data_IF_388002075312
#
_entry.id   IF_388002075312
#
_cell.length_a   1.000
_cell.length_b   1.000
_cell.length_c   1.000
_cell.angle_alpha   90.00
_cell.angle_beta   90.00
_cell.angle_gamma   90.00
#
_symmetry.space_group_name_H-M   'P 1'
#
loop_
_entity.id
_entity.type
_entity.pdbx_description
1 polymer ?
#
# COMPACT_ATOMS: atom_id res chain seq x y z
N UNK A 1 46.85 -60.50 1.56
CA UNK A 1 48.11 -60.90 1.84
C UNK A 1 48.47 -60.39 2.99
N UNK A 2 48.63 -61.82 3.99
CA UNK A 2 49.59 -61.69 5.58
C UNK A 2 48.32 -61.06 6.38
N UNK A 3 47.57 -62.16 7.36
CA UNK A 3 47.97 -62.67 8.33
C UNK A 3 48.32 -62.53 9.41
N UNK A 4 48.36 -62.87 10.29
CA UNK A 4 49.36 -62.85 11.63
C UNK A 4 48.29 -62.52 13.35
N UNK A 5 46.94 -62.69 13.85
CA UNK A 5 47.55 -63.89 14.67
C UNK A 5 47.87 -63.50 16.31
N UNK A 6 47.22 -64.13 17.29
CA UNK A 6 47.60 -64.22 18.33
C UNK A 6 47.96 -63.69 19.27
N UNK A 7 47.16 -63.95 20.71
CA UNK A 7 47.46 -63.70 22.39
C UNK A 7 46.47 -63.56 23.19
N UNK A 8 45.94 -65.12 23.47
CA UNK A 8 45.25 -65.38 24.14
C UNK A 8 45.88 -64.96 25.81
N UNK A 9 45.75 -64.66 26.77
CA UNK A 9 46.04 -65.21 27.99
C UNK A 9 44.56 -65.05 29.27
N UNK A 10 44.56 -65.88 29.31
CA UNK A 10 43.62 -66.39 30.51
C UNK A 10 44.58 -65.78 31.99
N UNK A 11 43.64 -65.20 33.02
CA UNK A 11 44.10 -65.06 34.33
C UNK A 11 43.02 -65.62 35.27
N UNK A 12 42.75 -66.23 35.89
CA UNK A 12 41.73 -67.17 36.56
C UNK A 12 42.61 -66.13 38.41
N UNK A 13 41.21 -65.72 38.98
CA UNK A 13 41.45 -65.65 40.34
C UNK A 13 40.15 -65.14 40.92
N UNK A 14 39.65 -65.85 41.72
CA UNK A 14 39.05 -65.99 43.06
C UNK A 14 37.85 -64.85 43.67
N UNK A 15 36.71 -65.22 43.85
CA UNK A 15 35.56 -64.94 44.85
C UNK A 15 36.24 -64.17 46.08
N UNK A 16 35.23 -62.88 46.92
CA UNK A 16 35.80 -63.03 47.98
C UNK A 16 33.93 -62.50 48.23
N UNK A 17 33.19 -63.35 48.60
CA UNK A 17 31.92 -62.70 48.92
C UNK A 17 31.65 -61.88 50.45
N UNK A 18 31.25 -60.86 50.13
CA UNK A 18 30.87 -60.73 51.24
C UNK A 18 29.03 -60.01 51.03
N UNK A 19 28.22 -60.82 51.70
CA UNK A 19 26.87 -60.77 51.91
C UNK A 19 26.46 -59.22 52.54
N UNK A 20 26.27 -58.39 51.69
CA UNK A 20 25.58 -57.15 52.58
C UNK A 20 24.19 -57.03 52.06
N UNK A 21 23.00 -57.35 52.87
CA UNK A 21 21.36 -57.76 52.95
C UNK A 21 21.03 -56.09 52.40
N UNK A 22 20.19 -56.03 51.40
CA UNK A 22 19.41 -54.80 51.39
C UNK A 22 18.62 -54.29 52.33
N UNK A 23 18.72 -53.91 53.17
CA UNK A 23 17.55 -52.96 53.63
C UNK A 23 16.77 -52.84 53.17
N UNK A 24 15.10 -53.52 53.34
CA UNK A 24 14.02 -53.16 52.74
C UNK A 24 13.96 -51.47 52.59
N UNK A 25 13.85 -51.15 51.75
CA UNK A 25 13.63 -49.16 51.32
C UNK A 25 12.27 -48.91 51.68
N UNK A 26 12.25 -48.42 52.64
CA UNK A 26 10.76 -47.38 53.57
C UNK A 26 10.06 -47.14 52.05
N UNK A 27 8.68 -47.32 51.90
CA UNK A 27 7.69 -46.77 51.11
C UNK A 27 7.58 -45.36 51.09
N UNK A 28 8.24 -44.81 49.90
CA UNK A 28 8.85 -43.22 49.48
C UNK A 28 7.94 -42.85 50.18
N UNK A 29 7.94 -41.39 51.29
CA UNK A 29 7.50 -40.84 51.88
C UNK A 29 6.58 -39.56 50.62
N UNK A 30 5.66 -39.87 50.89
CA UNK A 30 4.64 -38.94 49.86
C UNK A 30 5.09 -37.42 49.55
N UNK A 31 5.32 -37.36 48.51
CA UNK A 31 6.38 -36.27 47.67
C UNK A 31 5.97 -35.36 48.22
N UNK A 32 6.60 -34.57 49.05
CA UNK A 32 6.66 -32.99 49.33
C UNK A 32 5.82 -32.03 48.31
N UNK A 33 4.55 -31.40 48.41
CA UNK A 33 4.05 -30.68 47.41
C UNK A 33 4.83 -29.44 46.76
N UNK A 34 5.72 -29.44 45.85
CA UNK A 34 6.61 -28.79 45.44
C UNK A 34 5.46 -27.34 45.36
N UNK A 35 6.36 -26.32 45.44
CA UNK A 35 5.93 -25.03 45.70
C UNK A 35 6.08 -24.37 43.93
N UNK A 36 4.62 -23.99 43.49
CA UNK A 36 4.95 -23.17 41.86
C UNK A 36 4.62 -22.11 42.01
N UNK A 37 5.20 -21.02 41.26
CA UNK A 37 4.69 -19.47 41.13
C UNK A 37 3.52 -19.56 40.00
N UNK A 38 2.51 -18.93 40.47
CA UNK A 38 1.38 -19.18 40.23
C UNK A 38 0.81 -17.08 40.34
N UNK A 39 0.16 -16.92 38.76
CA UNK A 39 -0.56 -15.59 38.54
C UNK A 39 -2.24 -15.36 38.79
N UNK A 40 -2.71 -14.52 39.55
CA UNK A 40 -4.29 -14.68 39.49
C UNK A 40 -4.31 -13.83 37.83
N UNK A 41 -5.02 -14.37 36.60
CA UNK A 41 -5.17 -13.74 35.41
C UNK A 41 -6.45 -12.21 35.72
N UNK A 42 -6.46 -11.19 35.46
CA UNK A 42 -7.09 -10.46 35.17
C UNK A 42 -7.47 -9.96 34.00
N UNK A 43 -8.71 -9.61 33.67
CA UNK A 43 -9.34 -8.67 32.50
C UNK A 43 -8.87 -7.19 32.44
N UNK A 44 -8.52 -6.79 31.46
CA UNK A 44 -7.88 -5.67 31.43
C UNK A 44 -8.13 -5.22 29.46
N UNK A 45 -8.48 -3.73 29.43
CA UNK A 45 -8.50 -3.60 27.81
C UNK A 45 -7.19 -3.04 27.36
N UNK A 46 -6.91 -3.45 26.05
CA UNK A 46 -5.58 -3.55 25.77
C UNK A 46 -5.68 -3.15 23.94
N UNK A 47 -4.62 -2.41 23.17
CA UNK A 47 -4.30 -2.45 22.48
C UNK A 47 -3.71 -3.08 21.56
N UNK A 48 -4.21 -4.01 20.47
CA UNK A 48 -3.37 -4.68 19.56
C UNK A 48 -3.01 -3.79 18.20
N UNK A 49 -1.63 -4.30 17.32
CA UNK A 49 -1.59 -3.68 16.81
C UNK A 49 -1.54 -4.77 15.28
N UNK A 50 -2.23 -4.43 14.08
CA UNK A 50 -1.67 -5.57 12.99
C UNK A 50 -1.01 -4.59 12.21
N UNK A 51 -0.19 -5.03 11.10
CA UNK A 51 0.90 -4.31 10.55
C UNK A 51 0.52 -4.95 9.10
N UNK A 52 0.30 -4.13 7.85
CA UNK A 52 0.22 -4.56 7.14
C UNK A 52 0.89 -4.09 5.96
N UNK A 53 2.38 -5.29 5.14
CA UNK A 53 3.06 -4.11 3.89
C UNK A 53 1.94 -3.58 3.01
N UNK A 54 2.65 -2.31 2.60
CA UNK A 54 1.75 -1.24 1.91
C UNK A 54 2.89 -0.69 0.97
N UNK A 55 2.26 -0.34 -0.51
CA UNK A 55 2.77 0.40 -1.35
C UNK A 55 2.02 2.27 -1.29
N UNK A 56 2.94 2.79 -1.09
CA UNK A 56 2.71 4.21 -1.22
C UNK A 56 2.90 4.59 -2.74
N UNK A 57 1.56 5.40 -3.34
CA UNK A 57 1.36 6.18 -4.56
C UNK A 57 0.55 7.76 -4.44
N UNK A 58 1.41 8.81 -5.01
CA UNK A 58 0.76 9.92 -5.13
C UNK A 58 -0.83 9.48 -5.35
N UNK A 59 -1.92 10.78 -4.97
CA UNK A 59 -2.61 10.61 -5.04
C UNK A 59 -3.06 10.58 -6.74
N UNK A 60 -3.02 11.13 -7.36
CA UNK A 60 -2.63 11.13 -9.16
C UNK A 60 -0.99 10.71 -9.58
N UNK A 61 -0.97 9.93 -9.86
CA UNK A 61 0.23 9.62 -11.06
C UNK A 61 -0.16 10.11 -12.41
N UNK A 62 0.83 10.89 -13.46
CA UNK A 62 0.07 11.12 -14.73
C UNK A 62 1.55 10.84 -15.71
N UNK A 63 1.54 10.22 -16.68
CA UNK A 63 2.57 9.46 -17.17
C UNK A 63 2.85 11.05 -18.48
N UNK A 64 3.61 11.76 -18.74
CA UNK A 64 3.86 12.98 -19.58
C UNK A 64 4.71 12.30 -20.78
N UNK A 65 3.65 12.10 -21.71
CA UNK A 65 4.17 11.65 -22.91
C UNK A 65 3.99 12.60 -24.55
N UNK A 66 4.98 12.88 -25.40
CA UNK A 66 4.83 13.79 -26.52
C UNK A 66 3.90 13.14 -27.63
N UNK A 67 2.86 13.98 -27.81
CA UNK A 67 1.70 13.75 -28.95
C UNK A 67 2.61 13.55 -30.14
N UNK A 68 3.58 14.04 -30.20
CA UNK A 68 4.27 14.47 -31.67
C UNK A 68 5.66 13.82 -32.29
N UNK A 69 6.06 13.90 -32.95
CA UNK A 69 7.52 13.04 -32.90
C UNK A 69 8.61 14.45 -33.11
N UNK A 70 9.62 14.38 -32.24
CA UNK A 70 10.51 15.22 -32.96
C UNK A 70 11.78 15.41 -31.32
N UNK A 71 12.89 15.97 -31.55
CA UNK A 71 13.85 16.08 -30.79
C UNK A 71 13.81 16.97 -29.77
N UNK A 72 14.07 16.42 -28.52
CA UNK A 72 14.12 17.62 -27.30
C UNK A 72 14.89 18.57 -27.31
N UNK A 73 14.65 19.61 -27.19
CA UNK A 73 15.66 20.88 -27.47
C UNK A 73 15.70 21.44 -26.14
N UNK A 74 15.13 21.23 -25.23
CA UNK A 74 15.12 21.52 -23.71
C UNK A 74 14.53 20.89 -23.06
N UNK A 75 15.10 20.77 -21.99
CA UNK A 75 14.52 20.56 -20.36
C UNK A 75 14.38 21.55 -20.16
N UNK A 76 13.36 22.18 -18.80
CA UNK A 76 12.85 23.57 -18.41
C UNK A 76 12.49 23.33 -17.21
N UNK A 77 12.79 21.94 -16.51
CA UNK A 77 12.52 21.65 -15.50
C UNK A 77 13.37 20.44 -14.34
N UNK A 78 13.61 20.61 -13.07
CA UNK A 78 14.74 19.61 -12.85
C UNK A 78 14.14 17.79 -12.23
N UNK A 79 14.80 17.23 -11.84
CA UNK A 79 13.77 16.08 -11.61
C UNK A 79 13.78 16.17 -10.03
N UNK A 80 12.86 15.95 -9.67
CA UNK A 80 12.02 16.13 -8.52
C UNK A 80 11.33 17.73 -7.85
N UNK A 81 11.65 18.14 -8.73
CA UNK A 81 11.29 19.84 -8.74
C UNK A 81 9.21 19.63 -8.47
N UNK A 82 8.81 20.73 -7.51
CA UNK A 82 7.31 20.62 -7.65
C UNK A 82 6.67 21.56 -9.34
N UNK A 83 5.84 20.70 -9.84
CA UNK A 83 5.16 21.90 -11.05
C UNK A 83 4.25 22.12 -10.94
N UNK A 84 3.41 23.36 -11.60
CA UNK A 84 2.19 23.55 -11.78
C UNK A 84 1.65 23.17 -13.01
N UNK A 85 0.50 22.99 -13.27
CA UNK A 85 -0.71 22.72 -13.59
C UNK A 85 -0.48 24.06 -15.31
N UNK A 86 -0.20 23.32 -15.98
CA UNK A 86 0.32 24.11 -17.41
C UNK A 86 1.56 24.58 -17.61
N UNK A 87 2.23 24.89 -16.56
CA UNK A 87 3.93 24.84 -17.02
C UNK A 87 4.59 23.79 -17.58
N UNK A 88 5.46 24.44 -18.81
CA UNK A 88 6.20 23.91 -19.64
C UNK A 88 7.10 23.00 -19.37
N UNK A 89 7.37 21.53 -19.46
CA UNK A 89 8.80 21.07 -19.24
C UNK A 89 9.64 20.60 -19.86
N UNK A 90 8.85 20.32 -21.00
CA UNK A 90 10.01 20.00 -22.20
C UNK A 90 9.70 20.65 -23.48
N UNK A 91 10.71 21.21 -24.13
CA UNK A 91 10.20 21.83 -25.65
C UNK A 91 11.26 20.98 -26.53
N UNK A 92 10.24 20.67 -28.05
CA UNK A 92 11.12 19.90 -28.83
C UNK A 92 11.15 20.84 -29.81
N UNK A 93 11.80 21.01 -30.55
CA UNK A 93 12.75 20.97 -31.88
C UNK A 93 11.16 21.39 -33.20
N UNK A 94 11.15 23.38 -33.39
CA UNK A 94 9.59 23.55 -33.71
C UNK A 94 10.17 23.32 -34.71
N UNK A 95 11.15 24.07 -35.53
CA UNK A 95 11.15 24.44 -36.91
C UNK A 95 10.82 23.85 -38.02
N UNK A 96 10.27 22.21 -38.25
CA UNK A 96 9.44 21.86 -39.12
C UNK A 96 8.39 22.04 -39.13
N UNK A 97 7.68 22.01 -37.98
CA UNK A 97 6.43 22.34 -37.59
C UNK A 97 6.20 23.42 -38.04
N UNK A 98 7.05 24.47 -37.88
CA UNK A 98 6.60 26.11 -37.87
C UNK A 98 6.73 26.51 -39.45
N UNK A 99 7.65 26.04 -40.10
CA UNK A 99 7.80 25.82 -41.23
C UNK A 99 6.41 25.50 -42.04
N UNK A 100 5.49 24.28 -41.57
CA UNK A 100 4.53 23.66 -41.58
C UNK A 100 3.39 25.23 -42.11
N UNK A 101 3.01 25.40 -40.86
CA UNK A 101 2.39 26.36 -39.96
C UNK A 101 2.33 28.36 -40.87
N UNK A 102 3.82 28.23 -41.67
CA UNK A 102 3.72 29.14 -42.67
C UNK A 102 3.19 29.39 -43.64
N UNK A 103 3.30 27.72 -44.12
CA UNK A 103 3.18 27.01 -45.25
C UNK A 103 1.54 27.58 -45.44
N UNK A 104 0.48 26.78 -44.66
CA UNK A 104 -0.26 26.67 -44.01
C UNK A 104 -1.55 28.41 -43.93
N UNK A 105 -0.51 29.44 -43.09
CA UNK A 105 -1.13 30.70 -43.11
C UNK A 105 -0.77 31.34 -44.57
N UNK A 106 0.18 31.21 -45.78
CA UNK A 106 -0.16 31.73 -46.86
C UNK A 106 -1.53 31.12 -47.58
N UNK A 107 -1.30 29.76 -47.36
CA UNK A 107 -2.60 28.77 -48.08
C UNK A 107 -3.86 29.48 -47.72
N UNK A 108 -4.17 30.04 -46.47
CA UNK A 108 -5.32 30.68 -46.07
C UNK A 108 -4.96 32.15 -47.16
N UNK A 109 -4.49 32.66 -47.03
CA UNK A 109 -4.16 33.96 -47.62
C UNK A 109 -5.02 34.22 -49.11
N UNK A 110 -3.72 32.89 -50.00
CA UNK A 110 -4.33 32.62 -51.10
C UNK A 110 -5.95 32.49 -51.09
N UNK A 111 -6.26 31.47 -50.30
CA UNK A 111 -7.85 31.41 -50.58
C UNK A 111 -8.53 32.68 -49.92
N UNK A 112 -8.11 33.50 -49.06
CA UNK A 112 -9.16 34.57 -49.08
C UNK A 112 -8.73 35.42 -50.30
N UNK A 113 -8.08 36.08 -51.27
CA UNK A 113 -8.22 36.27 -52.29
C UNK A 113 -8.87 35.75 -52.99
N UNK A 114 -8.56 34.57 -53.13
CA UNK A 114 -9.88 33.77 -54.27
C UNK A 114 -11.66 34.35 -53.74
N UNK A 115 -11.89 34.47 -52.39
CA UNK A 115 -13.06 34.13 -52.10
C UNK A 115 -13.21 36.16 -52.36
N UNK A 116 -12.32 37.11 -52.56
CA UNK A 116 -12.98 38.39 -53.22
C UNK A 116 -13.13 38.65 -54.08
N UNK A 117 -12.26 37.76 -55.02
CA UNK A 117 -12.43 38.05 -56.48
C UNK A 117 -13.53 37.48 -56.93
N UNK A 118 -14.07 36.41 -56.48
CA UNK A 118 -15.36 35.64 -56.44
C UNK A 118 -16.57 36.78 -55.98
N UNK A 119 -16.55 37.32 -55.06
CA UNK A 119 -17.38 38.14 -54.07
C UNK A 119 -17.61 39.67 -55.74
N UNK A 120 -16.59 40.11 -56.00
CA UNK A 120 -16.74 41.14 -56.19
C UNK A 120 -17.23 40.62 -58.27
N UNK A 121 -16.74 39.43 -58.19
CA UNK A 121 -17.74 39.08 -59.42
C UNK A 121 -19.34 39.03 -59.35
N UNK A 122 -19.82 38.45 -58.14
CA UNK A 122 -20.88 38.36 -58.09
C UNK A 122 -21.49 39.70 -57.65
N UNK A 123 -20.56 41.18 -57.05
CA UNK A 123 -21.09 42.14 -56.96
C UNK A 123 -21.26 42.71 -58.52
N UNK A 124 -20.23 42.47 -59.36
CA UNK A 124 -20.43 42.86 -60.82
C UNK A 124 -21.43 42.59 -61.46
N UNK A 125 -22.23 41.13 -61.29
CA UNK A 125 -23.34 40.17 -62.40
C UNK A 125 -24.39 41.11 -61.71
N UNK A 126 -25.13 41.08 -60.10
CA UNK A 126 -25.95 41.05 -59.61
C UNK A 126 -26.84 42.32 -60.16
N UNK A 127 -25.62 43.83 -60.85
CA UNK A 127 -27.00 45.06 -61.45
C UNK A 127 -27.35 44.39 -62.59
N UNK A 128 -26.71 43.86 -63.60
CA UNK A 128 -26.64 43.50 -64.91
C UNK A 128 -27.76 42.41 -64.89
N UNK A 129 -28.09 41.39 -64.00
CA UNK A 129 -29.62 40.56 -63.68
C UNK A 129 -30.69 41.92 -63.76
N UNK A 130 -30.47 42.21 -62.76
CA UNK A 130 -31.86 43.84 -62.32
C UNK A 130 -31.77 44.38 -63.58
N UNK A 131 -31.33 44.48 -64.25
CA UNK A 131 -31.20 45.29 -65.86
C UNK A 131 -31.44 44.66 -66.91
N UNK A 132 -32.10 43.10 -66.68
CA UNK A 132 -32.20 42.38 -67.67
C UNK A 132 -31.20 42.07 -68.36
N UNK A 133 -29.32 42.27 -68.44
CA UNK A 133 -28.98 42.32 -69.40
C UNK A 133 -28.17 41.00 -69.53
N UNK A 134 -27.89 39.93 -68.14
CA UNK A 134 -27.59 38.72 -68.07
C UNK A 134 -28.54 37.64 -67.56
N UNK A 135 -28.34 36.79 -68.01
CA UNK A 135 -29.41 35.44 -67.34
C UNK A 135 -29.44 35.58 -66.01
N UNK A 136 -30.40 34.86 -65.14
CA UNK A 136 -30.46 34.76 -63.83
C UNK A 136 -29.34 32.97 -63.84
N UNK A 137 -29.24 32.72 -64.37
CA UNK A 137 -28.30 31.31 -64.76
C UNK A 137 -26.98 32.01 -64.19
N UNK A 138 -26.33 32.76 -65.07
CA UNK A 138 -25.58 33.93 -65.08
C UNK A 138 -25.15 34.05 -63.56
N UNK A 139 -26.14 34.99 -62.79
CA UNK A 139 -25.96 35.24 -61.18
C UNK A 139 -25.98 33.84 -60.48
N UNK A 140 -26.58 32.44 -60.33
CA UNK A 140 -26.51 31.44 -59.60
C UNK A 140 -25.02 30.79 -59.95
N UNK A 141 -24.31 30.82 -61.20
CA UNK A 141 -23.49 30.40 -61.27
C UNK A 141 -21.77 31.20 -60.61
N UNK A 142 -22.19 32.37 -60.50
CA UNK A 142 -21.18 32.90 -59.96
C UNK A 142 -21.48 33.28 -58.71
N UNK A 143 -22.50 33.09 -57.82
CA UNK A 143 -22.61 32.51 -56.75
C UNK A 143 -22.55 31.44 -56.39
N UNK A 144 -22.71 30.15 -56.75
CA UNK A 144 -22.18 28.46 -56.80
C UNK A 144 -20.77 28.75 -56.51
N UNK A 145 -20.07 29.90 -57.62
CA UNK A 145 -18.41 29.98 -57.28
C UNK A 145 -18.10 30.59 -56.34
N UNK A 146 -18.76 31.39 -55.62
CA UNK A 146 -18.25 32.34 -54.27
C UNK A 146 -18.06 31.54 -53.58
N UNK A 147 -20.03 30.51 -53.17
CA UNK A 147 -19.95 29.36 -51.79
C UNK A 147 -18.53 28.60 -52.23
N UNK A 148 -18.32 27.60 -53.52
CA UNK A 148 -16.91 27.08 -53.70
C UNK A 148 -15.97 27.54 -53.00
N UNK A 149 -15.49 28.96 -53.69
CA UNK A 149 -14.04 29.94 -53.04
C UNK A 149 -14.48 29.63 -51.43
N UNK A 150 -15.87 30.08 -50.78
CA UNK A 150 -15.49 29.79 -49.23
C UNK A 150 -15.54 28.93 -48.45
N UNK A 151 -16.09 27.27 -49.27
CA UNK A 151 -15.31 26.02 -48.61
C UNK A 151 -14.17 25.97 -48.90
N UNK A 152 -13.34 26.31 -49.97
CA UNK A 152 -11.83 26.18 -50.13
C UNK A 152 -11.19 27.01 -49.06
N UNK A 153 -11.77 28.14 -48.35
CA UNK A 153 -10.87 28.97 -47.24
C UNK A 153 -11.19 28.35 -46.03
N UNK A 154 -12.56 27.84 -45.74
CA UNK A 154 -12.59 27.00 -44.61
C UNK A 154 -12.01 26.00 -45.15
N UNK A 155 -11.71 25.01 -45.83
CA UNK A 155 -10.52 23.98 -45.51
C UNK A 155 -9.30 24.56 -44.93
N UNK A 156 -8.59 25.47 -45.86
CA UNK A 156 -7.74 26.12 -45.42
C UNK A 156 -7.16 26.38 -44.17
N UNK A 157 -8.09 27.21 -43.71
CA UNK A 157 -8.33 28.02 -42.29
C UNK A 157 -8.26 26.32 -41.12
N UNK A 158 -9.09 25.75 -41.43
CA UNK A 158 -9.12 24.34 -40.80
C UNK A 158 -7.60 23.75 -40.86
N UNK A 159 -6.81 23.04 -42.21
CA UNK A 159 -5.13 22.94 -41.82
C UNK A 159 -4.99 23.96 -41.47
N UNK A 160 -4.89 24.99 -41.20
CA UNK A 160 -3.59 25.92 -40.22
C UNK A 160 -3.82 25.77 -38.75
N UNK A 161 -5.55 25.79 -38.72
CA UNK A 161 -5.91 25.48 -37.30
C UNK A 161 -4.87 24.12 -36.72
N UNK A 162 -5.39 22.75 -37.67
CA UNK A 162 -4.24 21.35 -37.52
C UNK A 162 -2.83 21.85 -37.51
N UNK A 163 -2.38 22.66 -37.73
CA UNK A 163 -0.58 23.00 -37.44
C UNK A 163 -0.09 23.84 -36.90
N UNK A 164 -0.79 24.43 -36.26
CA UNK A 164 -0.99 25.43 -34.86
C UNK A 164 -1.08 24.29 -34.06
N UNK A 165 -2.09 23.72 -33.64
CA UNK A 165 -2.58 22.48 -32.65
C UNK A 165 -1.17 21.59 -33.00
N UNK A 166 -0.35 21.21 -33.81
CA UNK A 166 0.65 20.50 -33.97
C UNK A 166 1.82 21.32 -33.28
N UNK A 167 2.14 22.58 -33.45
CA UNK A 167 3.07 23.52 -33.07
C UNK A 167 2.65 23.74 -31.78
N UNK A 168 1.72 23.61 -31.09
CA UNK A 168 1.36 23.74 -29.68
C UNK A 168 1.64 22.13 -28.72
N UNK A 169 2.09 21.35 -29.58
CA UNK A 169 2.34 19.98 -28.62
C UNK A 169 4.04 20.00 -28.62
N UNK A 170 4.40 20.76 -29.50
CA UNK A 170 6.20 20.88 -29.76
C UNK A 170 6.51 21.69 -27.94
N UNK A 171 5.17 22.05 -27.23
CA UNK A 171 5.68 22.45 -25.85
C UNK A 171 4.93 21.71 -25.02
N UNK A 172 5.32 20.58 -24.01
CA UNK A 172 5.15 19.74 -23.29
C UNK A 172 4.62 20.43 -22.24
N UNK A 173 3.49 20.17 -21.62
CA UNK A 173 2.59 20.81 -19.82
C UNK A 173 2.87 19.87 -19.42
N UNK A 174 2.61 20.54 -18.29
CA UNK A 174 1.98 19.21 -16.94
C UNK A 174 0.53 19.50 -17.14
N UNK A 175 -0.23 18.37 -16.90
CA UNK A 175 -1.14 18.50 -16.67
C UNK A 175 -2.43 18.27 -15.11
N UNK A 176 -1.46 18.66 -14.30
CA UNK A 176 -1.46 18.96 -12.96
C UNK A 176 -0.47 19.42 -12.43
N UNK A 177 -0.94 20.01 -10.94
CA UNK A 177 0.19 20.26 -10.11
C UNK A 177 0.72 18.69 -9.43
N UNK A 178 2.36 19.07 -8.89
CA UNK A 178 2.68 17.71 -8.58
C UNK A 178 4.38 17.54 -8.67
N UNK A 179 5.10 16.91 -8.16
CA UNK A 179 6.21 16.54 -8.15
C UNK A 179 6.92 15.76 -9.64
N UNK A 180 7.80 16.22 -10.16
CA UNK A 180 8.76 15.42 -11.39
C UNK A 180 9.59 14.32 -10.74
N UNK A 181 9.07 13.63 -12.19
CA UNK A 181 10.07 12.09 -11.65
C UNK A 181 11.20 12.10 -12.38
N UNK A 182 11.85 11.03 -12.79
CA UNK A 182 12.94 10.50 -13.32
C UNK A 182 12.60 11.32 -14.91
N UNK A 183 14.00 11.31 -15.55
CA UNK A 183 14.19 11.95 -17.20
C UNK A 183 14.71 10.70 -17.97
N UNK A 184 14.16 9.56 -18.74
CA UNK A 184 14.84 8.80 -19.21
C UNK A 184 15.38 9.34 -20.55
N UNK A 185 14.87 10.46 -20.87
CA UNK A 185 15.43 10.87 -21.93
C UNK A 185 16.18 12.09 -21.98
N UNK A 186 16.85 12.29 -22.54
CA UNK A 186 18.25 14.19 -22.31
C UNK A 186 17.92 14.68 -24.00
N UNK A 187 18.16 16.05 -23.87
CA UNK A 187 17.92 16.61 -24.77
C UNK A 187 19.17 15.97 -25.75
N UNK A 188 18.74 16.69 -27.56
CA UNK A 188 18.56 15.82 -28.76
C UNK A 188 18.21 14.44 -28.52
N UNK A 189 17.73 13.60 -27.18
CA UNK A 189 17.04 12.40 -27.81
C UNK A 189 15.67 12.90 -28.80
N UNK A 190 15.28 11.97 -29.51
CA UNK A 190 14.23 11.70 -30.64
C UNK A 190 13.06 11.18 -29.77
N UNK A 191 11.79 11.66 -29.42
CA UNK A 191 10.57 11.00 -29.00
C UNK A 191 9.43 11.17 -29.93
N UNK A 192 8.76 10.18 -29.48
CA UNK A 192 7.15 10.13 -29.98
C UNK A 192 6.19 9.81 -29.51
N UNK A 193 5.01 9.40 -29.76
CA UNK A 193 3.53 9.12 -29.26
C UNK A 193 3.65 7.72 -29.04
N UNK A 194 4.70 6.72 -29.77
CA UNK A 194 4.66 5.41 -29.75
C UNK A 194 5.84 5.03 -28.96
N UNK A 195 6.95 5.98 -28.05
CA UNK A 195 7.66 5.46 -27.40
C UNK A 195 7.15 4.82 -26.24
N UNK A 196 7.42 3.62 -25.65
CA UNK A 196 7.33 3.22 -24.88
C UNK A 196 7.74 3.36 -23.61
N UNK A 197 8.08 4.29 -22.67
CA UNK A 197 8.65 4.97 -21.67
C UNK A 197 8.04 6.37 -21.80
N UNK A 198 7.50 7.09 -20.62
CA UNK A 198 6.93 8.70 -20.61
C UNK A 198 8.21 9.28 -20.90
N UNK A 199 8.17 10.52 -20.76
CA UNK A 199 8.84 11.58 -20.78
C UNK A 199 9.54 11.50 -19.81
N UNK A 200 8.78 11.71 -18.76
CA UNK A 200 8.62 11.75 -16.86
C UNK A 200 6.98 11.27 -16.72
N UNK A 201 7.21 11.54 -15.43
CA UNK A 201 5.77 11.60 -14.30
C UNK A 201 5.82 12.49 -13.70
N UNK A 202 4.06 12.82 -13.70
CA UNK A 202 4.43 13.67 -12.49
C UNK A 202 3.16 13.30 -11.49
N UNK A 203 3.54 13.35 -9.97
CA UNK A 203 3.10 12.80 -9.25
C UNK A 203 2.54 13.99 -8.27
N UNK A 204 1.11 14.06 -7.87
CA UNK A 204 0.38 14.77 -6.53
C UNK A 204 0.73 14.31 -5.73
N UNK A 205 1.41 14.35 -4.82
CA UNK A 205 1.87 13.80 -3.33
C UNK A 205 1.57 14.73 -2.03
N UNK A 206 0.45 15.58 -2.02
CA UNK A 206 -0.21 16.12 -1.70
C UNK A 206 -0.44 15.07 -0.48
N UNK A 207 -1.26 14.46 -0.75
CA UNK A 207 -2.13 13.21 -0.02
C UNK A 207 -1.16 11.88 -0.70
N UNK A 208 -0.83 11.04 -0.17
CA UNK A 208 -0.13 9.82 -0.28
C UNK A 208 -1.64 8.10 -0.06
N UNK A 209 -0.83 8.08 -0.73
CA UNK A 209 -2.23 6.62 -0.83
C UNK A 209 -1.10 5.01 -0.43
N UNK A 210 -1.75 4.55 0.59
CA UNK A 210 -1.48 3.89 0.69
C UNK A 210 -1.87 2.52 0.53
N UNK A 211 -1.78 1.31 -0.36
CA UNK A 211 -2.34 0.07 -1.34
C UNK A 211 -1.66 -0.86 -0.15
N UNK A 212 -2.31 -1.95 0.70
CA UNK A 212 -2.08 -2.58 1.43
C UNK A 212 -4.02 -3.86 1.05
N UNK A 213 -3.64 -5.20 1.64
CA UNK A 213 -4.23 -6.25 1.39
C UNK A 213 -4.90 -6.61 2.63
N UNK A 214 -6.26 -7.62 2.95
CA UNK A 214 -6.74 -7.72 3.82
C UNK A 214 -6.87 -9.38 3.02
N UNK A 215 -7.30 -10.34 3.62
CA UNK A 215 -7.05 -11.65 3.26
C UNK A 215 -9.00 -11.40 3.38
N UNK A 216 -9.68 -12.29 2.67
CA UNK A 216 -11.55 -12.15 3.06
C UNK A 216 -12.15 -12.31 3.94
N UNK A 217 -11.75 -13.37 4.90
CA UNK A 217 -11.84 -13.64 6.30
C UNK A 217 -11.94 -12.72 6.93
N UNK A 218 -11.05 -11.85 7.09
CA UNK A 218 -10.68 -10.99 7.84
C UNK A 218 -11.28 -9.41 7.19
N UNK A 219 -11.80 -9.18 6.42
CA UNK A 219 -12.43 -8.21 5.43
C UNK A 219 -13.51 -8.69 6.25
N UNK A 220 -14.28 -9.52 6.24
CA UNK A 220 -15.90 -9.82 6.19
C UNK A 220 -15.28 -9.79 8.07
N UNK A 221 -14.76 -10.23 8.77
CA UNK A 221 -15.06 -10.29 9.98
C UNK A 221 -15.04 -8.48 10.44
N UNK A 222 -14.03 -7.72 9.85
CA UNK A 222 -13.88 -6.33 10.31
C UNK A 222 -15.54 -5.55 10.13
N UNK A 223 -15.55 -5.76 8.53
CA UNK A 223 -16.78 -5.44 7.64
C UNK A 223 -18.34 -5.85 8.79
N UNK A 224 -18.31 -6.92 9.45
CA UNK A 224 -19.61 -7.26 9.83
C UNK A 224 -19.57 -6.46 11.26
N UNK A 225 -18.39 -6.31 12.25
CA UNK A 225 -18.21 -5.69 13.55
C UNK A 225 -18.92 -4.10 13.46
N UNK A 226 -18.71 -3.69 12.08
CA UNK A 226 -18.72 -2.23 11.83
C UNK A 226 -20.26 -2.03 11.53
N UNK A 227 -21.10 -0.58 12.23
CA UNK A 227 -21.93 -0.11 11.94
C UNK A 227 -22.04 0.21 11.12
N UNK A 228 -23.00 0.36 10.31
CA UNK A 228 -23.04 1.16 8.48
C UNK A 228 -23.70 0.43 7.45
N UNK A 229 -24.30 1.03 6.72
CA UNK A 229 -25.13 0.57 5.54
C UNK A 229 -23.96 0.25 4.53
N UNK A 230 -23.41 1.60 3.89
CA UNK A 230 -21.76 1.23 3.18
C UNK A 230 -20.31 0.97 3.91
N UNK A 231 -19.62 0.56 2.47
CA UNK A 231 -18.58 0.15 3.13
C UNK A 231 -17.55 1.58 3.98
N UNK A 232 -17.73 2.60 2.76
CA UNK A 232 -17.58 4.11 3.18
C UNK A 232 -17.86 4.39 4.79
N UNK A 233 -19.11 4.20 5.54
CA UNK A 233 -19.51 4.44 6.29
C UNK A 233 -19.25 3.90 7.61
N UNK A 234 -18.46 2.37 7.24
CA UNK A 234 -17.69 1.62 8.14
C UNK A 234 -16.59 1.79 8.04
N UNK A 235 -16.00 2.43 7.17
CA UNK A 235 -14.58 2.63 7.24
C UNK A 235 -14.68 3.99 8.00
N UNK A 236 -15.18 5.21 7.77
CA UNK A 236 -15.27 6.11 8.76
C UNK A 236 -15.29 6.03 9.98
N UNK A 237 -16.28 4.68 10.42
CA UNK A 237 -15.89 4.74 12.06
C UNK A 237 -14.63 3.83 12.54
N UNK A 238 -13.78 3.20 11.38
CA UNK A 238 -12.00 2.64 11.97
C UNK A 238 -11.62 4.06 12.44
N UNK A 239 -10.69 3.22 13.69
CA UNK A 239 -9.32 4.32 14.01
C UNK A 239 -8.75 4.74 12.87
N UNK A 240 -8.47 6.13 13.17
CA UNK A 240 -6.79 6.24 12.68
C UNK A 240 -5.68 5.13 11.99
N UNK A 241 -4.98 5.14 11.04
CA UNK A 241 -4.36 4.28 11.57
C UNK A 241 -2.70 4.89 11.06
N UNK A 242 -1.95 4.81 11.55
CA UNK A 242 -0.38 4.64 11.51
C UNK A 242 0.30 4.38 10.46
N UNK A 243 1.51 4.72 9.70
CA UNK A 243 2.35 4.09 8.54
C UNK A 243 3.95 4.45 9.23
N UNK A 244 4.47 2.84 9.27
CA UNK A 244 5.39 2.76 9.64
C UNK A 244 6.37 2.89 8.41
N UNK A 245 7.34 3.24 8.42
CA UNK A 245 8.03 3.71 7.24
C UNK A 245 9.33 2.69 6.95
N UNK A 246 10.05 2.85 5.75
CA UNK A 246 11.30 1.67 5.83
C UNK A 246 12.30 1.28 5.99
N UNK A 247 12.38 2.93 7.17
CA UNK A 247 13.58 2.65 8.02
C UNK A 247 12.89 2.43 9.56
N UNK A 248 11.81 2.05 9.87
CA UNK A 248 10.99 1.38 10.94
C UNK A 248 10.35 2.71 11.80
N UNK A 249 10.49 4.10 11.32
CA UNK A 249 10.49 5.24 12.21
C UNK A 249 8.72 5.05 11.90
N UNK A 250 7.75 5.58 12.40
CA UNK A 250 6.33 6.10 12.94
C UNK A 250 6.55 6.92 11.75
N UNK A 251 5.70 7.14 10.85
CA UNK A 251 5.22 8.80 10.41
C UNK A 251 4.47 9.43 11.49
N UNK A 252 4.62 10.75 11.39
CA UNK A 252 4.32 11.49 12.49
C UNK A 252 2.23 11.71 12.22
N UNK A 253 2.04 11.71 11.32
CA UNK A 253 0.25 11.95 10.92
C UNK A 253 -0.33 10.80 10.54
N UNK A 254 -1.50 10.88 11.07
CA UNK A 254 -2.46 9.47 11.05
C UNK A 254 -3.02 9.61 9.59
N UNK A 255 -3.12 8.35 9.05
CA UNK A 255 -4.16 8.03 8.00
C UNK A 255 -5.21 7.51 8.02
N UNK A 256 -5.97 7.67 7.26
CA UNK A 256 -7.38 7.05 7.21
C UNK A 256 -7.74 5.75 6.31
N UNK A 257 -8.27 5.12 6.91
CA UNK A 257 -8.95 4.06 5.47
C UNK A 257 -10.20 4.48 4.68
N UNK A 258 -9.97 4.60 3.30
CA UNK A 258 -11.02 5.37 2.78
C UNK A 258 -11.95 4.36 2.06
N UNK A 259 -11.58 3.38 1.20
CA UNK A 259 -12.14 2.66 0.53
C UNK A 259 -11.76 0.81 0.56
N UNK A 260 -12.05 0.02 0.00
CA UNK A 260 -11.35 -1.16 -0.76
C UNK A 260 -12.12 -1.33 -2.08
N UNK A 261 -11.30 -1.95 -2.63
CA UNK A 261 -11.89 -3.04 -3.59
C UNK A 261 -13.04 -3.62 -3.23
N UNK A 262 -14.11 -3.42 -4.60
CA UNK A 262 -15.49 -4.65 -4.26
C UNK A 262 -14.97 -5.61 -5.38
N UNK A 263 -13.73 -5.78 -5.63
CA UNK A 263 -13.58 -7.43 -6.21
C UNK A 263 -12.53 -8.04 -5.38
N UNK A 264 -12.52 -9.43 -4.95
CA UNK A 264 -11.44 -10.16 -4.17
C UNK A 264 -10.83 -10.99 -5.39
N UNK A 265 -9.36 -10.70 -5.06
CA UNK A 265 -8.20 -10.95 -6.25
C UNK A 265 -8.11 -12.96 -6.18
N UNK A 266 -8.88 -13.39 -7.31
CA UNK A 266 -8.90 -14.96 -7.02
C UNK A 266 -7.35 -15.87 -6.71
N UNK A 267 -6.59 -15.10 -7.26
CA UNK A 267 -5.29 -15.78 -6.92
C UNK A 267 -4.61 -15.75 -5.40
N UNK A 268 -5.19 -14.76 -4.96
CA UNK A 268 -4.66 -14.51 -3.41
C UNK A 268 -5.69 -14.11 -2.46
N UNK A 269 -6.97 -14.55 -2.75
CA UNK A 269 -7.64 -14.40 -1.93
C UNK A 269 -8.27 -13.13 -1.24
N UNK A 270 -7.58 -12.12 -1.41
CA UNK A 270 -7.56 -11.11 -0.91
C UNK A 270 -8.01 -9.77 -1.80
N UNK A 271 -8.58 -8.87 -0.88
CA UNK A 271 -8.81 -7.30 -1.24
C UNK A 271 -8.10 -6.28 -0.75
N UNK A 272 -7.86 -5.20 -1.96
CA UNK A 272 -7.38 -4.50 -1.76
C UNK A 272 -7.95 -3.03 -0.81
N UNK A 273 -7.27 -2.71 -0.01
CA UNK A 273 -7.77 -1.71 0.77
C UNK A 273 -6.66 -0.23 0.48
N UNK A 274 -7.56 0.77 0.71
CA UNK A 274 -6.52 2.17 0.32
C UNK A 274 -6.80 2.79 1.98
N UNK A 275 -5.45 3.26 2.12
CA UNK A 275 -5.59 4.50 2.81
C UNK A 275 -4.76 5.58 2.88
N UNK A 276 -5.11 6.96 3.22
CA UNK A 276 -4.81 8.07 2.63
C UNK A 276 -4.36 8.97 3.87
N UNK A 277 -2.96 9.41 3.77
CA UNK A 277 -2.34 10.11 4.92
C UNK A 277 -1.71 11.48 4.15
N UNK A 278 -2.24 12.31 5.38
CA UNK A 278 -1.67 13.90 4.42
C UNK A 278 0.17 13.61 4.59
N UNK A 279 0.56 14.36 3.48
CA UNK A 279 2.13 14.65 2.97
C UNK A 279 2.52 15.86 3.00
N UNK A 280 1.94 16.75 3.74
CA UNK A 280 2.46 18.37 3.75
C UNK A 280 3.76 18.74 3.46
N UNK A 281 4.95 17.65 4.21
CA UNK A 281 6.07 17.88 4.63
C UNK A 281 7.07 17.11 3.31
N UNK A 282 6.40 16.75 2.50
CA UNK A 282 6.83 15.75 1.06
C UNK A 282 7.98 14.35 1.48
N UNK A 283 7.84 14.56 2.63
CA UNK A 283 8.73 13.21 3.01
C UNK A 283 8.30 11.78 2.35
N UNK A 284 6.89 11.38 2.55
CA UNK A 284 6.26 10.45 1.37
C UNK A 284 6.90 10.68 0.26
N UNK A 285 7.19 9.88 -0.36
CA UNK A 285 7.61 9.42 -2.07
C UNK A 285 6.66 8.41 -2.52
N UNK A 286 5.91 8.85 -3.87
CA UNK A 286 5.24 8.08 -4.78
C UNK A 286 6.27 6.53 -5.02
N UNK A 287 5.87 5.60 -4.80
CA UNK A 287 6.68 4.25 -5.25
C UNK A 287 7.69 3.54 -4.01
N UNK A 288 7.37 4.26 -2.68
CA UNK A 288 7.78 4.00 -1.24
C UNK A 288 6.90 2.62 -0.86
N UNK A 289 7.66 1.86 0.24
CA UNK A 289 7.32 0.89 0.63
C UNK A 289 6.77 1.42 2.18
N UNK A 290 6.09 0.51 2.78
CA UNK A 290 6.07 0.56 4.53
C UNK A 290 5.06 -0.66 4.98
N UNK A 291 4.95 -0.39 5.96
CA UNK A 291 3.79 -0.85 6.71
C UNK A 291 2.50 -0.27 7.25
N UNK A 292 1.61 -0.22 7.02
CA UNK A 292 0.25 0.06 7.32
C UNK A 292 -0.76 -0.46 8.84
N UNK A 293 -0.02 0.29 10.05
CA UNK A 293 -0.42 -0.27 11.24
C UNK A 293 -1.90 0.16 11.51
N UNK A 294 -2.46 -0.68 12.26
CA UNK A 294 -3.83 -0.71 12.01
C UNK A 294 -4.26 -1.19 13.55
N UNK A 295 -4.89 -0.32 14.59
CA UNK A 295 -4.84 -0.88 16.02
C UNK A 295 -6.07 -1.44 16.28
N UNK A 296 -5.69 -2.15 17.21
CA UNK A 296 -7.47 -3.12 17.41
C UNK A 296 -7.79 -2.99 18.52
N UNK A 297 -8.70 -2.36 19.18
CA UNK A 297 -9.19 -2.55 20.17
C UNK A 297 -9.58 -3.88 20.74
N UNK A 298 -9.36 -4.63 21.87
CA UNK A 298 -9.31 -5.93 22.66
C UNK A 298 -10.59 -5.75 24.12
N UNK A 299 -11.47 -5.05 24.34
CA UNK A 299 -12.26 -5.06 25.63
C UNK A 299 -12.14 -6.38 26.41
N UNK A 300 -11.69 -6.07 28.12
CA UNK A 300 -11.78 -7.63 28.44
C UNK A 300 -10.81 -8.82 28.09
N UNK A 301 -9.39 -8.41 27.70
CA UNK A 301 -8.75 -9.07 27.38
C UNK A 301 -7.50 -9.83 28.71
N UNK A 302 -7.45 -11.60 28.30
CA UNK A 302 -6.61 -11.68 29.59
C UNK A 302 -5.04 -11.88 28.74
N UNK A 303 -3.89 -10.83 29.72
CA UNK A 303 -3.05 -11.10 29.12
C UNK A 303 -1.94 -11.74 30.09
N UNK A 304 -1.21 -13.14 29.24
CA UNK A 304 -0.32 -13.37 29.96
C UNK A 304 0.97 -13.54 29.49
N UNK A 305 2.05 -13.62 30.54
CA UNK A 305 3.38 -14.21 29.45
C UNK A 305 3.79 -15.30 29.00
N UNK A 306 4.80 -15.16 27.60
CA UNK A 306 4.96 -16.16 27.04
C UNK A 306 5.15 -17.61 27.30
N UNK A 307 6.10 -17.41 28.83
CA UNK A 307 6.39 -18.32 29.92
C UNK A 307 5.85 -19.20 30.53
N UNK A 308 4.06 -19.00 30.83
CA UNK A 308 3.26 -19.61 31.31
C UNK A 308 2.67 -19.98 30.20
N UNK A 309 3.23 -20.91 28.93
CA UNK A 309 2.67 -21.30 28.00
C UNK A 309 3.33 -22.28 27.28
N UNK A 310 3.00 -23.64 26.88
CA UNK A 310 3.50 -24.26 25.99
C UNK A 310 2.61 -24.60 24.91
N UNK A 311 3.55 -25.14 23.57
CA UNK A 311 3.19 -25.38 22.34
C UNK A 311 2.95 -27.02 22.40
N UNK A 312 1.55 -27.34 22.02
CA UNK A 312 1.69 -28.58 21.46
C UNK A 312 0.82 -29.05 20.46
N UNK A 313 1.76 -29.45 19.15
CA UNK A 313 1.06 -29.89 17.72
C UNK A 313 0.27 -28.74 17.41
N UNK A 314 0.95 -27.48 17.49
CA UNK A 314 0.47 -25.84 17.36
C UNK A 314 -0.68 -25.64 17.83
N UNK A 315 -0.91 -25.88 19.19
CA UNK A 315 -1.91 -25.81 19.94
C UNK A 315 -1.30 -24.59 20.96
N UNK A 316 -1.92 -23.71 21.91
CA UNK A 316 -1.23 -23.59 23.13
C UNK A 316 -2.14 -23.84 24.45
N UNK A 317 -0.75 -24.01 24.84
CA UNK A 317 -1.76 -24.93 26.69
C UNK A 317 -1.26 -24.20 27.62
N UNK A 318 -2.04 -24.06 28.81
CA UNK A 318 -1.34 -23.69 29.96
C UNK A 318 -1.89 -24.25 31.53
N UNK A 319 -1.42 -24.39 32.57
CA UNK A 319 -1.48 -25.36 33.56
C UNK A 319 -2.32 -23.99 35.01
N UNK A 320 -3.73 -24.73 34.63
CA UNK A 320 -4.66 -23.67 35.55
C UNK A 320 -4.59 -24.52 36.85
N UNK A 321 -4.45 -23.86 38.22
CA UNK A 321 -4.74 -24.42 39.33
C UNK A 321 -6.71 -24.50 39.52
N UNK A 322 -7.15 -25.88 39.67
CA UNK A 322 -8.13 -25.90 40.29
C UNK A 322 -8.38 -25.94 41.45
N UNK A 323 -9.59 -26.06 42.05
CA UNK A 323 -10.18 -26.44 43.42
C UNK A 323 -9.16 -27.48 44.82
N UNK A 324 -8.83 -27.97 43.83
CA UNK A 324 -7.91 -28.82 45.11
C UNK A 324 -6.40 -28.65 45.14
N UNK A 325 -6.09 -27.95 44.51
CA UNK A 325 -4.81 -27.64 44.21
C UNK A 325 -3.86 -28.22 43.34
N UNK A 326 -4.95 -29.00 42.12
CA UNK A 326 -4.06 -29.77 41.18
C UNK A 326 -4.03 -28.92 39.58
N UNK A 327 -3.28 -29.15 39.09
CA UNK A 327 -2.71 -28.57 37.84
C UNK A 327 -3.86 -28.89 36.54
N UNK A 328 -4.73 -28.63 35.83
CA UNK A 328 -5.61 -28.55 34.52
C UNK A 328 -4.97 -28.12 33.63
N UNK A 329 -4.44 -29.25 32.76
CA UNK A 329 -3.85 -28.71 31.41
C UNK A 329 -5.03 -27.95 30.60
N UNK A 330 -5.09 -26.88 30.01
CA UNK A 330 -6.12 -25.78 29.48
C UNK A 330 -5.63 -25.45 27.72
N UNK A 331 -6.49 -25.60 27.25
CA UNK A 331 -6.33 -25.65 25.74
C UNK A 331 -6.48 -23.83 25.79
N UNK A 332 -5.62 -23.03 25.23
CA UNK A 332 -5.78 -21.77 25.27
C UNK A 332 -5.95 -21.19 23.41
N UNK A 333 -6.61 -20.62 23.59
CA UNK A 333 -6.45 -19.64 21.95
C UNK A 333 -6.26 -17.91 22.48
N UNK A 334 -4.92 -17.77 21.47
CA UNK A 334 -4.04 -16.64 21.86
C UNK A 334 -3.72 -15.51 20.31
N UNK A 335 -4.31 -14.35 20.94
CA UNK A 335 -3.55 -13.56 19.10
C UNK A 335 -2.10 -13.00 19.45
N UNK A 336 -1.62 -13.26 18.88
CA UNK A 336 -0.50 -12.71 18.70
C UNK A 336 0.04 -11.28 18.53
N UNK A 337 0.14 -10.10 18.83
CA UNK A 337 0.25 -8.75 18.86
C UNK A 337 1.66 -8.15 19.14
N UNK A 338 1.52 -6.82 19.40
CA UNK A 338 2.54 -6.43 19.42
C UNK A 338 3.36 -5.98 21.16
N UNK A 339 2.43 -7.29 21.80
CA UNK A 339 2.81 -7.27 23.25
C UNK A 339 4.01 -8.01 23.73
N UNK A 340 5.61 -7.12 24.17
CA UNK A 340 6.67 -8.07 24.21
C UNK A 340 6.32 -9.22 24.73
N UNK A 341 6.89 -10.49 25.14
CA UNK A 341 6.58 -11.67 25.47
C UNK A 341 5.32 -12.37 26.40
N UNK A 342 4.95 -11.68 25.91
CA UNK A 342 3.24 -11.68 26.03
C UNK A 342 2.07 -12.40 25.04
N UNK A 343 1.34 -12.93 25.46
CA UNK A 343 0.20 -13.46 24.72
C UNK A 343 -1.56 -12.46 25.35
N UNK A 344 -2.16 -12.61 24.20
CA UNK A 344 -3.71 -11.65 24.51
C UNK A 344 -4.63 -13.16 24.39
N UNK A 345 -4.92 -13.79 25.31
CA UNK A 345 -5.93 -15.43 25.28
C UNK A 345 -7.10 -14.30 25.12
N UNK A 346 -7.81 -15.26 24.02
CA UNK A 346 -9.22 -14.98 23.76
C UNK A 346 -10.34 -15.98 24.09
N UNK A 347 -9.88 -17.07 24.33
CA UNK A 347 -10.78 -18.48 24.89
C UNK A 347 -9.82 -19.31 25.69
N UNK A 348 -10.49 -19.85 26.75
CA UNK A 348 -9.81 -20.85 27.28
C UNK A 348 -9.86 -20.68 28.93
N UNK A 349 -9.69 -19.20 29.12
CA UNK A 349 -9.16 -18.48 30.79
C UNK A 349 -10.41 -17.73 30.67
N UNK A 350 -10.72 -17.68 32.53
CA UNK A 350 -11.46 -16.67 33.42
C UNK A 350 -10.86 -15.61 34.10
N UNK A 351 -11.12 -14.83 33.84
CA UNK A 351 -10.53 -13.67 34.97
C UNK A 351 -11.08 -14.60 36.43
N UNK A 352 -9.78 -14.51 37.09
CA UNK A 352 -9.97 -14.93 38.40
C UNK A 352 -8.69 -16.68 38.30
N UNK A 353 -8.82 -17.31 37.28
CA UNK A 353 -8.07 -18.27 37.03
C UNK A 353 -7.15 -17.90 37.49
N UNK A 354 -6.17 -19.29 38.05
CA UNK A 354 -4.59 -19.28 38.65
C UNK A 354 -3.87 -20.11 37.65
N UNK A 355 -2.91 -19.42 36.55
CA UNK A 355 -2.28 -19.79 36.29
C UNK A 355 -0.50 -19.74 36.22
N UNK A 356 0.19 -21.15 36.77
CA UNK A 356 1.22 -21.61 36.72
C UNK A 356 2.64 -20.50 35.98
N UNK A 357 3.20 -20.15 36.56
CA UNK A 357 4.12 -19.00 36.19
C UNK A 357 5.20 -19.67 35.49
N UNK A 358 6.08 -20.31 36.13
CA UNK A 358 7.33 -21.56 36.00
C UNK A 358 7.21 -22.86 36.35
N UNK A 359 8.13 -23.60 36.01
CA UNK A 359 8.38 -25.08 35.79
C UNK A 359 7.35 -26.04 34.94
N UNK A 360 6.50 -25.59 34.03
CA UNK A 360 5.44 -26.07 33.52
C UNK A 360 5.99 -26.95 33.01
N UNK A 361 7.36 -27.24 32.63
CA UNK A 361 8.05 -28.78 31.58
C UNK A 361 7.94 -29.59 32.85
N UNK A 362 8.07 -29.45 33.16
CA UNK A 362 8.04 -31.07 34.77
C UNK A 362 6.57 -31.13 35.29
N UNK A 363 5.14 -30.62 35.14
CA UNK A 363 4.16 -30.56 35.30
C UNK A 363 3.21 -31.93 34.04
N UNK A 364 2.30 -32.12 35.20
CA UNK A 364 1.69 -33.17 34.14
C UNK A 364 -0.12 -32.90 34.67
N UNK A 365 -0.66 -32.75 33.87
CA UNK A 365 -2.09 -32.94 34.75
C UNK A 365 -2.50 -33.64 35.90
N UNK A 366 -3.41 -32.96 36.30
CA UNK A 366 -3.56 -33.39 37.61
C UNK A 366 -2.73 -33.61 38.78
N UNK A 367 -1.00 -33.03 38.73
CA UNK A 367 -0.22 -32.94 40.05
C UNK A 367 -0.72 -31.78 40.34
N UNK A 368 -0.79 -32.66 41.70
CA UNK A 368 -0.94 -31.36 42.96
C UNK A 368 -0.08 -30.56 43.60
N UNK A 369 0.13 -29.30 43.30
CA UNK A 369 1.08 -28.28 43.63
C UNK A 369 0.96 -27.39 45.18
N UNK A 370 1.55 -26.66 45.10
CA UNK A 370 1.69 -25.53 46.40
C UNK A 370 1.52 -24.31 45.56
N UNK A 371 0.36 -23.66 45.51
CA UNK A 371 0.14 -22.26 44.57
C UNK A 371 1.07 -21.19 45.64
N UNK A 372 2.10 -20.47 44.77
CA UNK A 372 2.32 -19.36 45.85
C UNK A 372 1.61 -18.33 45.05
N UNK A 373 0.98 -17.26 45.27
CA UNK A 373 0.27 -16.53 44.68
C UNK A 373 2.07 -15.19 44.02
N UNK A 374 2.41 -14.47 42.91
CA UNK A 374 2.82 -13.97 42.47
C UNK A 374 2.11 -12.44 42.24
N UNK A 375 2.07 -11.48 42.63
CA UNK A 375 1.53 -10.64 42.22
C UNK A 375 2.12 -9.77 40.73
N UNK A 376 1.29 -9.86 40.12
CA UNK A 376 1.81 -9.23 38.48
C UNK A 376 2.11 -7.90 37.94
N UNK A 377 2.23 -6.46 39.33
CA UNK A 377 3.15 -5.44 39.86
C UNK A 377 3.96 -5.00 38.19
N UNK A 378 4.81 -6.14 38.11
CA UNK A 378 5.75 -5.83 37.37
C UNK A 378 5.99 -6.25 35.99
N UNK A 379 4.74 -6.46 35.34
CA UNK A 379 4.35 -6.57 33.61
C UNK A 379 4.18 -5.52 33.10
N UNK A 380 3.93 -4.41 33.81
CA UNK A 380 3.50 -2.90 33.23
C UNK A 380 4.27 -2.16 32.54
N UNK A 381 5.37 -2.30 33.37
CA UNK A 381 6.65 -1.35 33.15
C UNK A 381 7.37 -1.54 31.46
N UNK A 382 7.14 -2.56 31.04
CA UNK A 382 7.59 -2.83 29.43
C UNK A 382 6.46 -2.65 28.47
N UNK A 383 5.73 -1.71 28.62
CA UNK A 383 4.72 -0.91 27.43
C UNK A 383 5.42 0.12 27.24
N UNK A 384 6.19 0.27 25.99
CA UNK A 384 6.64 1.50 25.34
C UNK A 384 5.94 2.90 25.67
N UNK A 385 6.04 3.34 26.45
CA UNK A 385 5.31 5.00 26.59
C UNK A 385 5.48 5.53 25.09
N UNK A 386 4.58 5.41 24.14
CA UNK A 386 4.22 6.18 23.06
C UNK A 386 3.73 7.23 23.20
N UNK A 387 4.71 8.25 23.89
CA UNK A 387 4.10 9.72 23.22
C UNK A 387 2.75 10.20 24.01
N UNK A 388 3.06 10.64 24.99
CA UNK A 388 2.10 11.73 25.37
C UNK A 388 1.97 13.03 24.43
N UNK A 389 1.09 13.17 23.66
CA UNK A 389 0.97 14.29 23.23
C UNK A 389 0.98 15.57 24.39
N UNK A 390 2.05 16.10 24.37
CA UNK A 390 1.40 17.82 25.08
C UNK A 390 0.92 18.57 24.50
N UNK A 391 -0.09 18.60 25.23
CA UNK A 391 -1.40 20.03 24.80
C UNK A 391 -0.80 20.88 24.27
#
# INVERSE_FOLDING_TARGET
MKIGQLGIILMMITAISCSNKPKAGQPGGAGAVKEYPVIAVKTQSTQLFKDYPTKLQGQQTVEIRSKITGYIEQILVDEGAFVHKGQVLFRLNSNDVQAIVRSAEAQVKVAEADVIIAQVNVEKTKPLVEKNIVSKFDLQSVESTEKSKEAQLAQAKANLENANANLQYTRITSPADGTIGTFPFRVGSLVSGSTAEPLTTVSNTVNMYAYFSFNEKEFLTITRGLAGKTLQEKFSKLPGVSLIMADNSVYDKEGRIETASGLVDPQTGSINVRASFPNSDGLLRSGGSGLVRIPQYVDSAIIIPQKTTYELQGKHFVYVVGDSSKVHNTEIEVLIGNLKDSYVVTSGLKAGDQVVLEGIATLRNNTEIKPKVVETGSLSENMPADNQVKK
#
